data_IF_104695431896
#
_entry.id   IF_104695431896
#
_cell.length_a   1.000
_cell.length_b   1.000
_cell.length_c   1.000
_cell.angle_alpha   90.00
_cell.angle_beta   90.00
_cell.angle_gamma   90.00
#
_symmetry.space_group_name_H-M   'P 1'
#
loop_
_entity.id
_entity.type
_entity.pdbx_description
1 polymer ?
#
# COMPACT_ATOMS: atom_id res chain seq x y z
N UNK A 1 -5.05 7.66 -34.37
CA UNK A 1 -5.93 7.92 -33.40
C UNK A 1 -5.20 8.99 -32.57
N UNK A 2 -4.04 8.66 -32.13
CA UNK A 2 -3.13 9.94 -31.32
C UNK A 2 -2.86 11.17 -32.25
N UNK A 3 -2.40 11.10 -33.16
CA UNK A 3 -2.85 12.82 -34.32
C UNK A 3 -3.69 13.35 -34.21
N UNK A 4 -4.82 12.81 -34.16
CA UNK A 4 -6.23 13.55 -33.98
C UNK A 4 -6.35 14.11 -33.17
N UNK A 5 -6.28 13.21 -31.60
CA UNK A 5 -6.16 14.08 -30.22
C UNK A 5 -5.33 14.71 -29.94
N UNK A 6 -3.82 15.19 -30.60
CA UNK A 6 -3.10 16.13 -30.39
C UNK A 6 -3.70 16.92 -31.09
N UNK A 7 -4.03 17.41 -32.71
CA UNK A 7 -4.91 18.15 -32.91
C UNK A 7 -5.93 18.84 -32.18
N UNK A 8 -6.76 18.08 -31.70
CA UNK A 8 -7.88 18.37 -31.11
C UNK A 8 -7.66 19.45 -29.49
N UNK A 9 -6.20 18.75 -29.21
CA UNK A 9 -5.59 19.31 -27.59
C UNK A 9 -5.10 20.71 -27.84
N UNK A 10 -4.38 20.83 -29.00
CA UNK A 10 -3.84 22.12 -29.53
C UNK A 10 -4.72 23.20 -29.93
N UNK A 11 -5.79 23.04 -30.62
CA UNK A 11 -7.19 23.64 -30.95
C UNK A 11 -7.77 24.25 -29.30
N UNK A 12 -8.44 23.20 -28.68
CA UNK A 12 -8.59 23.99 -27.57
C UNK A 12 -8.12 24.23 -26.18
N UNK A 13 -6.91 24.42 -26.38
CA UNK A 13 -5.83 25.06 -25.55
C UNK A 13 -5.83 23.92 -24.39
N UNK A 14 -5.84 22.62 -24.44
CA UNK A 14 -6.55 21.95 -23.65
C UNK A 14 -4.87 21.28 -22.74
N UNK A 15 -4.73 21.21 -21.65
CA UNK A 15 -4.22 20.21 -20.72
C UNK A 15 -4.25 18.39 -20.98
N UNK A 16 -3.48 18.00 -21.91
CA UNK A 16 -3.17 16.68 -21.70
C UNK A 16 -3.40 15.76 -20.93
N UNK A 17 -4.79 15.39 -20.40
CA UNK A 17 -4.72 14.20 -19.01
C UNK A 17 -5.10 13.21 -19.74
N UNK A 18 -3.97 12.39 -19.46
CA UNK A 18 -4.19 10.91 -19.59
C UNK A 18 -4.44 10.22 -18.45
N UNK A 19 -6.00 9.78 -18.96
CA UNK A 19 -7.04 8.79 -18.11
C UNK A 19 -6.10 7.49 -18.75
N UNK A 20 -5.30 6.60 -17.63
CA UNK A 20 -5.37 5.13 -17.94
C UNK A 20 -6.74 4.47 -17.30
N UNK A 21 -7.39 4.37 -18.14
CA UNK A 21 -8.77 3.16 -17.79
C UNK A 21 -7.94 1.33 -18.08
N UNK A 22 -8.05 0.89 -17.17
CA UNK A 22 -7.37 -0.48 -17.32
C UNK A 22 -8.86 -1.19 -17.88
N UNK A 23 -8.63 -1.99 -18.09
CA UNK A 23 -9.66 -3.29 -19.14
C UNK A 23 -10.49 -3.98 -18.00
N UNK A 24 -9.73 -4.60 -17.43
CA UNK A 24 -10.14 -5.20 -15.85
C UNK A 24 -9.64 -4.70 -14.89
N UNK A 25 -11.05 -4.20 -13.74
CA UNK A 25 -10.27 -3.95 -12.67
C UNK A 25 -8.78 -5.10 -11.96
N UNK A 26 -7.82 -4.11 -11.82
CA UNK A 26 -6.46 -4.67 -11.22
C UNK A 26 -6.50 -4.96 -9.69
N UNK A 27 -6.21 -6.01 -9.62
CA UNK A 27 -6.16 -6.09 -7.96
C UNK A 27 -5.03 -5.80 -7.33
N UNK A 28 -4.87 -4.38 -7.34
CA UNK A 28 -3.87 -3.80 -7.05
C UNK A 28 -3.32 -4.21 -5.36
N UNK A 29 -1.79 -4.72 -5.14
CA UNK A 29 -0.89 -4.62 -4.32
C UNK A 29 -0.45 -3.87 -3.70
N UNK A 30 -1.01 -3.82 -2.34
CA UNK A 30 -0.79 -2.80 -1.45
C UNK A 30 0.24 -3.34 -0.20
N UNK A 31 1.92 -2.54 0.20
CA UNK A 31 2.23 -2.49 1.18
C UNK A 31 1.83 -1.60 2.26
N UNK A 32 1.65 -2.29 3.79
CA UNK A 32 1.24 -0.92 4.35
C UNK A 32 2.19 -1.63 5.53
N UNK A 33 2.78 0.41 5.80
CA UNK A 33 3.51 0.82 7.05
C UNK A 33 2.85 1.07 7.77
N UNK A 34 3.05 0.44 9.07
CA UNK A 34 2.02 0.98 10.22
C UNK A 34 2.79 1.37 11.15
N UNK A 35 2.65 2.20 12.58
CA UNK A 35 3.30 2.55 13.77
C UNK A 35 2.66 2.00 15.30
N UNK A 36 2.67 2.29 16.38
CA UNK A 36 2.42 1.73 17.40
C UNK A 36 1.63 2.09 17.97
N UNK A 37 0.08 2.62 16.93
CA UNK A 37 -1.55 2.64 16.83
C UNK A 37 -2.00 2.08 16.11
N UNK A 38 -2.64 1.00 17.08
CA UNK A 38 -3.35 -0.20 15.80
C UNK A 38 -4.31 -0.24 14.64
N UNK A 39 -5.13 1.19 15.94
CA UNK A 39 -6.70 1.23 14.91
C UNK A 39 -6.67 1.87 13.64
N UNK A 40 -5.71 2.24 13.46
CA UNK A 40 -5.64 2.35 11.50
C UNK A 40 -5.33 1.23 11.13
N UNK A 41 -4.70 0.24 11.44
CA UNK A 41 -4.07 -0.94 10.88
C UNK A 41 -5.26 -1.92 10.72
N UNK A 42 -6.17 -1.80 12.02
CA UNK A 42 -6.92 -2.85 12.68
C UNK A 42 -8.39 -2.34 11.41
N UNK A 43 -8.63 -1.29 11.34
CA UNK A 43 -9.92 -0.38 10.36
C UNK A 43 -9.47 -1.21 8.89
N UNK A 44 -8.13 -0.83 8.97
CA UNK A 44 -7.69 -1.30 6.81
C UNK A 44 -7.89 -2.43 6.83
N UNK A 45 -7.69 -3.37 8.26
CA UNK A 45 -7.65 -5.04 7.45
C UNK A 45 -8.92 -5.91 7.64
N UNK A 46 -9.95 -4.97 8.37
CA UNK A 46 -11.55 -5.13 8.63
C UNK A 46 -12.17 -4.80 7.06
N UNK A 47 -11.57 -3.14 6.79
CA UNK A 47 -12.56 -3.29 5.19
C UNK A 47 -12.01 -3.98 4.19
N UNK A 48 -10.71 -4.87 4.61
CA UNK A 48 -10.10 -5.35 3.49
C UNK A 48 -10.98 -7.02 3.23
N UNK A 49 -11.03 -7.59 4.94
CA UNK A 49 -11.59 -8.80 5.28
C UNK A 49 -13.17 -8.47 4.79
N UNK A 50 -14.26 -7.32 4.74
CA UNK A 50 -14.88 -6.49 4.02
C UNK A 50 -15.29 -6.72 2.85
N UNK A 51 -14.47 -6.90 1.93
CA UNK A 51 -14.33 -6.78 0.62
C UNK A 51 -14.52 -5.32 -0.01
N UNK A 52 -14.46 -4.26 0.77
CA UNK A 52 -14.65 -2.83 0.71
C UNK A 52 -13.09 -2.30 -0.09
N UNK A 53 -12.18 -3.24 -0.13
CA UNK A 53 -11.07 -2.79 -0.18
C UNK A 53 -10.75 -4.03 -1.59
N UNK A 54 -10.64 -4.30 -2.59
CA UNK A 54 -10.44 -4.94 -3.59
C UNK A 54 -9.21 -4.81 -3.96
N UNK A 55 -8.46 -4.96 -3.16
CA UNK A 55 -6.73 -5.04 -2.80
C UNK A 55 -6.29 -6.28 -2.48
N UNK A 56 -4.72 -6.56 -2.73
CA UNK A 56 -4.11 -7.51 -2.23
C UNK A 56 -2.88 -6.94 -1.42
N UNK A 57 -3.13 -7.80 0.00
CA UNK A 57 -2.00 -7.05 0.96
C UNK A 57 -0.90 -7.79 0.81
N UNK A 58 0.40 -7.26 0.43
CA UNK A 58 1.79 -8.67 0.13
C UNK A 58 2.36 -8.62 1.20
N UNK A 59 2.67 -7.32 1.99
CA UNK A 59 3.23 -6.95 3.16
C UNK A 59 2.88 -6.15 4.43
N UNK A 60 3.05 -6.31 5.53
CA UNK A 60 2.72 -4.98 6.52
C UNK A 60 4.21 -5.08 7.25
N UNK A 61 4.68 -3.48 7.18
CA UNK A 61 6.02 -3.17 7.91
C UNK A 61 5.41 -2.01 9.56
N UNK A 62 6.34 -2.23 10.58
CA UNK A 62 6.17 -1.58 11.43
C UNK A 62 7.46 -1.54 11.84
N UNK A 63 6.97 -0.07 12.40
CA UNK A 63 8.56 0.25 13.29
C UNK A 63 7.94 -0.46 15.06
N UNK A 64 7.69 -0.57 15.06
CA UNK A 64 7.53 -1.01 16.54
C UNK A 64 7.35 -2.65 16.83
N UNK A 65 7.87 -3.77 17.79
CA UNK A 65 7.92 -5.03 17.65
C UNK A 65 6.50 -5.39 17.96
N UNK A 66 5.50 -6.14 17.89
CA UNK A 66 4.12 -6.78 17.84
C UNK A 66 4.81 -7.95 18.86
N UNK A 67 3.87 -8.46 20.10
CA UNK A 67 3.64 -9.36 20.30
C UNK A 67 3.58 -10.68 19.55
N UNK A 68 3.54 -12.14 19.37
CA UNK A 68 2.68 -12.78 18.72
C UNK A 68 1.51 -13.07 19.40
N UNK A 69 1.12 -12.75 20.35
CA UNK A 69 0.17 -12.80 20.96
C UNK A 69 -1.41 -11.92 20.90
N UNK A 70 -0.80 -11.12 19.89
CA UNK A 70 -1.29 -9.41 19.69
C UNK A 70 -2.72 -9.97 18.43
N UNK A 71 -4.17 -9.51 18.50
CA UNK A 71 -5.44 -10.09 17.63
C UNK A 71 -4.65 -9.55 16.24
N UNK A 72 -3.93 -8.56 16.26
CA UNK A 72 -3.21 -8.17 14.28
C UNK A 72 -2.41 -8.97 13.83
N UNK A 73 -1.28 -9.28 14.51
CA UNK A 73 -0.53 -10.54 14.24
C UNK A 73 -1.17 -11.75 13.78
N UNK A 74 -1.92 -12.69 14.51
CA UNK A 74 -2.80 -13.50 14.59
C UNK A 74 -3.80 -13.56 13.15
N UNK A 75 -4.43 -12.30 13.00
CA UNK A 75 -5.12 -12.20 11.75
C UNK A 75 -3.82 -11.99 10.78
N UNK A 76 -3.04 -11.63 10.44
CA UNK A 76 -1.97 -11.77 9.57
C UNK A 76 -1.79 -13.21 9.35
N UNK A 77 -1.33 -14.03 10.33
CA UNK A 77 -0.74 -15.01 10.11
C UNK A 77 -1.99 -16.23 9.71
N UNK A 78 -3.10 -15.92 9.65
CA UNK A 78 -4.71 -16.18 9.72
C UNK A 78 -4.59 -15.79 7.95
N UNK A 79 -4.65 -14.94 7.43
CA UNK A 79 -4.31 -14.44 5.95
C UNK A 79 -3.26 -14.71 5.56
N UNK A 80 -2.33 -15.51 5.62
CA UNK A 80 -0.85 -15.37 4.87
C UNK A 80 0.02 -14.04 4.56
N UNK A 81 -0.56 -13.13 5.13
CA UNK A 81 0.40 -11.70 4.79
C UNK A 81 1.54 -12.04 6.21
N UNK A 82 2.58 -11.67 5.65
CA UNK A 82 3.56 -11.44 6.34
C UNK A 82 4.01 -10.38 6.95
N UNK A 83 4.63 -10.40 8.01
CA UNK A 83 4.86 -8.94 9.05
C UNK A 83 6.42 -8.72 9.31
N UNK A 84 6.58 -7.78 9.03
CA UNK A 84 8.08 -7.04 8.88
C UNK A 84 8.06 -6.02 9.77
N UNK A 85 8.91 -6.13 10.97
CA UNK A 85 9.39 -5.77 12.42
C UNK A 85 11.16 -5.26 11.90
N UNK A 86 10.61 -3.58 11.81
CA UNK A 86 12.02 -3.12 11.14
C UNK A 86 12.23 -1.66 12.02
N UNK A 87 13.51 -2.02 13.28
CA UNK A 87 13.84 -0.85 14.34
C UNK A 87 14.40 0.43 13.43
N UNK A 88 13.52 1.70 13.28
CA UNK A 88 13.63 2.47 12.87
C UNK A 88 14.95 3.20 13.75
N UNK A 89 15.87 3.67 13.88
CA UNK A 89 16.33 4.39 14.58
C UNK A 89 16.55 5.75 13.89
N UNK A 90 16.77 6.90 15.14
CA UNK A 90 17.53 8.13 14.03
C UNK A 90 18.63 8.08 13.44
N UNK A 91 19.40 7.48 13.82
CA UNK A 91 21.00 6.80 13.51
C UNK A 91 20.79 5.59 12.18
N UNK A 92 20.15 4.84 11.94
CA UNK A 92 20.04 3.57 11.64
C UNK A 92 18.56 3.44 10.88
N UNK A 93 18.49 4.31 9.51
CA UNK A 93 17.03 4.63 8.56
C UNK A 93 17.33 2.99 7.59
N UNK A 94 16.90 2.55 8.12
CA UNK A 94 16.47 1.49 7.39
C UNK A 94 15.74 1.34 5.53
N UNK A 95 15.39 2.56 5.53
CA UNK A 95 15.08 2.76 3.83
C UNK A 95 15.34 1.83 3.17
N UNK A 96 16.13 0.95 3.08
CA UNK A 96 16.82 0.09 1.87
C UNK A 96 16.06 -1.24 2.01
N UNK A 97 16.01 -1.65 3.42
CA UNK A 97 15.49 -2.79 3.48
C UNK A 97 13.67 -2.71 3.83
N UNK A 98 13.10 -1.38 3.78
CA UNK A 98 11.80 -1.40 3.16
C UNK A 98 11.49 -1.06 1.85
N UNK A 99 12.24 -0.39 1.05
CA UNK A 99 12.26 -0.52 -0.60
C UNK A 99 12.38 -1.50 -1.36
N UNK A 100 13.20 -2.90 -0.61
CA UNK A 100 13.19 -4.15 -1.15
C UNK A 100 11.84 -4.63 -0.97
N UNK A 101 11.43 -4.79 0.45
CA UNK A 101 9.91 -5.17 0.66
C UNK A 101 8.84 -4.89 -0.18
N UNK A 102 8.72 -3.63 -0.44
CA UNK A 102 7.84 -3.01 -1.40
C UNK A 102 7.33 -2.99 -2.65
N UNK A 103 9.20 -3.42 -3.37
CA UNK A 103 9.45 -3.47 -4.87
C UNK A 103 8.46 -3.98 -5.52
N UNK A 104 7.81 -5.16 -4.83
CA UNK A 104 6.75 -6.24 -5.90
C UNK A 104 4.93 -5.33 -5.80
N UNK A 105 5.09 -4.03 -5.22
CA UNK A 105 3.64 -3.28 -4.73
C UNK A 105 3.92 -2.32 -5.93
N UNK A 106 1.95 -2.00 -6.17
CA UNK A 106 1.76 -1.18 -6.74
C UNK A 106 1.38 0.11 -5.78
N UNK A 107 1.06 0.49 -4.65
CA UNK A 107 0.98 0.95 -3.77
C UNK A 107 1.34 0.80 -2.40
N UNK A 108 1.77 1.89 -1.84
CA UNK A 108 2.18 1.97 -0.25
C UNK A 108 1.36 2.85 0.43
N UNK A 109 1.07 2.08 1.50
CA UNK A 109 0.07 2.61 2.60
C UNK A 109 0.56 3.20 3.64
N UNK A 110 0.67 4.73 4.30
CA UNK A 110 1.24 4.62 5.27
C UNK A 110 -0.14 4.70 6.63
N UNK A 111 -0.45 3.87 7.00
CA UNK A 111 -1.23 3.60 8.21
C UNK A 111 -0.51 4.33 9.38
N UNK A 112 -0.80 5.51 9.41
CA UNK A 112 -0.29 6.51 10.75
C UNK A 112 1.27 6.08 10.68
N UNK A 113 2.13 5.83 9.62
CA UNK A 113 3.56 5.80 10.37
C UNK A 113 4.18 7.01 10.49
N UNK A 114 5.02 6.97 11.52
CA UNK A 114 5.22 8.04 12.19
C UNK A 114 6.65 8.07 12.89
#
# INVERSE_FOLDING_TARGET
>A
MDEDFLNLSKLFSATRSVVRVPDLDPKFKIGILASKQDHCLVDLLHRWQEGRLPVEITCVISNHERGPNTHVIRFLERNNIPYHYLNTTKENKREGEMLELVLDTDFLVLARYM
#
